data_IF_413967213868
#
_entry.id   IF_413967213868
#
_cell.length_a   1.000
_cell.length_b   1.000
_cell.length_c   1.000
_cell.angle_alpha   90.00
_cell.angle_beta   90.00
_cell.angle_gamma   90.00
#
_symmetry.space_group_name_H-M   'P 1'
#
loop_
_entity.id
_entity.type
_entity.pdbx_description
1 polymer ?
#
# COMPACT_ATOMS: atom_id res chain seq x y z
N UNK A 1 -14.47 -18.30 4.40
CA UNK A 1 -14.51 -17.16 3.41
C UNK A 1 -14.60 -16.23 4.39
N UNK A 2 -13.78 -15.53 5.54
CA UNK A 2 -14.94 -14.71 6.25
C UNK A 2 -14.58 -13.71 5.98
N UNK A 3 -14.77 -12.73 5.63
CA UNK A 3 -15.12 -11.58 4.90
C UNK A 3 -14.98 -10.54 6.09
N UNK A 4 -14.17 -10.36 7.08
CA UNK A 4 -13.79 -8.85 8.13
C UNK A 4 -14.66 -8.10 7.79
N UNK A 5 -16.12 -7.70 7.27
CA UNK A 5 -16.64 -6.42 7.21
C UNK A 5 -16.44 -5.20 8.36
N UNK A 6 -15.96 -5.30 9.65
CA UNK A 6 -15.46 -5.21 10.88
C UNK A 6 -15.07 -3.99 10.70
N UNK A 7 -13.98 -4.00 10.33
CA UNK A 7 -12.85 -3.03 10.22
C UNK A 7 -12.81 -1.15 9.77
N UNK A 8 -14.29 -1.24 9.40
CA UNK A 8 -15.20 0.46 8.74
C UNK A 8 -15.16 1.22 9.91
N UNK A 9 -15.48 -0.02 11.58
CA UNK A 9 -16.07 1.21 12.90
C UNK A 9 -14.98 0.93 13.74
N UNK A 10 -13.78 0.11 13.94
CA UNK A 10 -12.62 0.35 15.28
C UNK A 10 -11.48 1.15 13.94
N UNK A 11 -12.00 1.26 13.57
CA UNK A 11 -10.23 2.55 12.91
C UNK A 11 -10.90 3.77 12.88
N UNK A 12 -12.20 4.11 14.09
CA UNK A 12 -12.40 5.60 14.30
C UNK A 12 -11.77 6.24 15.20
N UNK A 13 -10.41 5.45 15.62
CA UNK A 13 -9.37 6.32 16.40
C UNK A 13 -9.09 7.87 15.54
N UNK A 14 -9.75 8.62 16.04
CA UNK A 14 -9.72 10.37 15.32
C UNK A 14 -8.44 10.63 16.07
N UNK A 15 -6.43 9.87 15.32
CA UNK A 15 -5.61 10.94 15.64
C UNK A 15 -5.39 12.18 14.84
N UNK A 16 -6.36 13.16 15.44
CA UNK A 16 -6.28 14.18 14.41
C UNK A 16 -4.88 15.04 14.01
N UNK A 17 -3.82 14.83 14.77
CA UNK A 17 -2.37 14.74 14.65
C UNK A 17 -1.81 13.50 13.95
N UNK A 18 -1.99 12.81 13.13
CA UNK A 18 -1.17 11.30 12.92
C UNK A 18 -0.10 12.17 11.66
N UNK A 19 0.83 12.85 11.49
CA UNK A 19 1.45 12.90 10.38
C UNK A 19 1.48 12.01 8.93
N UNK A 20 0.76 10.93 8.82
CA UNK A 20 0.78 9.69 8.35
C UNK A 20 -0.25 9.46 7.64
N UNK A 21 -1.60 9.93 8.33
CA UNK A 21 -2.58 9.65 7.62
C UNK A 21 -3.29 10.89 7.08
N UNK A 22 -4.68 10.35 6.38
CA UNK A 22 -5.28 12.13 5.23
C UNK A 22 -5.55 12.99 6.17
N UNK A 23 -5.92 12.48 7.59
CA UNK A 23 -6.42 13.43 8.59
C UNK A 23 -5.71 14.69 8.91
N UNK A 24 -4.60 15.04 8.65
CA UNK A 24 -3.85 16.28 8.98
C UNK A 24 -4.48 16.91 7.47
N UNK A 25 -5.28 18.52 8.06
CA UNK A 25 -5.80 19.17 7.05
C UNK A 25 -4.01 20.50 6.65
N UNK A 26 -4.13 20.78 5.18
CA UNK A 26 -3.45 21.56 4.45
C UNK A 26 -3.68 22.71 4.28
N UNK A 27 -2.97 24.00 4.03
CA UNK A 27 -3.29 24.46 2.87
C UNK A 27 -3.72 24.50 1.66
N UNK A 28 -4.93 24.49 0.94
CA UNK A 28 -5.24 24.19 -0.58
C UNK A 28 -4.73 25.46 -1.25
N UNK A 29 -4.35 25.50 -2.61
CA UNK A 29 -3.81 23.97 -2.83
C UNK A 29 -2.19 23.54 -2.38
N UNK A 30 -2.03 22.53 -1.51
CA UNK A 30 -0.84 22.14 -1.56
C UNK A 30 -0.25 21.07 -2.52
N UNK A 31 1.26 21.54 -2.73
CA UNK A 31 2.24 20.52 -3.64
C UNK A 31 3.16 19.45 -2.79
N UNK A 32 2.83 18.42 -2.97
CA UNK A 32 3.93 17.50 -2.32
C UNK A 32 5.17 17.74 -3.35
N UNK A 33 6.59 18.28 -2.62
CA UNK A 33 7.64 18.55 -3.58
C UNK A 33 8.11 17.69 -3.86
N UNK A 34 8.40 16.00 -3.12
CA UNK A 34 8.89 15.07 -3.57
C UNK A 34 7.87 13.88 -5.16
N UNK A 35 6.78 13.86 -4.69
CA UNK A 35 6.15 13.42 -5.44
C UNK A 35 5.00 13.78 -6.91
N UNK A 36 4.89 15.72 -6.37
CA UNK A 36 4.04 16.02 -7.44
C UNK A 36 2.77 15.80 -6.92
N UNK A 37 2.07 14.52 -6.14
CA UNK A 37 0.86 14.97 -5.72
C UNK A 37 0.80 16.49 -5.07
N UNK A 38 -0.91 16.98 -5.12
CA UNK A 38 -1.23 17.85 -4.81
C UNK A 38 -2.79 17.90 -3.55
N UNK A 39 -2.85 18.51 -2.71
CA UNK A 39 -3.64 18.49 -1.51
C UNK A 39 -4.84 19.30 -2.11
N UNK A 40 -6.01 19.00 -2.57
CA UNK A 40 -7.18 19.76 -2.82
C UNK A 40 -8.09 19.35 -2.32
N UNK A 41 -9.53 20.13 -2.31
CA UNK A 41 -10.80 19.09 -1.85
C UNK A 41 -10.37 18.72 -1.03
N UNK A 42 -9.93 18.76 0.22
CA UNK A 42 -9.68 18.39 1.53
C UNK A 42 -8.96 16.51 1.25
N UNK A 43 -8.49 15.99 -0.09
CA UNK A 43 -7.64 14.96 -0.33
C UNK A 43 -6.28 15.25 -1.05
N UNK A 44 -5.48 14.42 -1.14
CA UNK A 44 -4.19 14.07 -1.90
C UNK A 44 -4.82 14.07 -3.77
N UNK A 45 -4.22 14.19 -4.56
CA UNK A 45 -4.77 14.01 -6.07
C UNK A 45 -3.57 14.12 -6.76
N UNK A 46 -3.35 13.58 -8.11
CA UNK A 46 -2.99 13.99 -9.35
C UNK A 46 -3.28 14.87 -9.81
N UNK A 47 -3.63 16.09 -9.40
CA UNK A 47 -4.36 17.11 -10.06
C UNK A 47 -3.35 17.95 -10.67
N UNK A 48 -3.27 18.62 -11.79
CA UNK A 48 -2.42 19.51 -12.50
C UNK A 48 -2.50 21.13 -11.64
N UNK A 49 -1.76 21.94 -11.31
CA UNK A 49 -1.42 23.00 -10.85
C UNK A 49 -1.33 24.31 -12.14
N UNK A 50 -1.27 23.86 -13.16
CA UNK A 50 -1.87 24.44 -14.16
C UNK A 50 -2.40 26.18 -13.95
N UNK A 51 -2.36 27.21 -13.81
CA UNK A 51 -3.03 28.72 -13.96
C UNK A 51 -3.14 28.50 -12.00
N UNK A 52 -2.39 27.68 -11.71
CA UNK A 52 -2.14 28.48 -10.40
C UNK A 52 -1.10 29.11 -10.01
N UNK A 53 -1.58 30.20 -9.42
CA UNK A 53 -0.17 31.50 -9.09
C UNK A 53 0.37 31.36 -7.87
N UNK A 54 -0.09 30.73 -6.95
CA UNK A 54 0.74 30.56 -5.83
C UNK A 54 0.23 29.22 -4.87
N UNK A 55 0.50 28.56 -4.71
CA UNK A 55 0.67 27.22 -3.96
C UNK A 55 1.76 26.91 -2.71
N UNK A 56 0.70 26.23 -1.62
CA UNK A 56 2.09 25.77 -0.83
C UNK A 56 2.76 24.64 -0.92
N UNK A 57 3.98 24.03 0.03
CA UNK A 57 4.48 23.26 0.10
C UNK A 57 4.40 22.38 1.02
N UNK A 58 4.65 20.81 1.00
CA UNK A 58 4.05 19.85 2.23
C UNK A 58 4.48 18.58 1.83
N UNK A 59 5.14 17.86 2.43
CA UNK A 59 5.38 16.60 2.14
C UNK A 59 4.21 15.32 2.18
N UNK A 60 3.99 14.73 1.34
CA UNK A 60 2.52 14.08 1.53
C UNK A 60 2.35 12.98 2.54
N UNK A 61 1.83 12.47 3.52
CA UNK A 61 1.51 11.63 4.34
C UNK A 61 2.45 10.04 3.48
N UNK A 62 2.45 10.00 2.08
CA UNK A 62 3.25 9.01 1.47
C UNK A 62 4.70 8.86 1.62
N UNK A 63 4.87 10.06 0.90
CA UNK A 63 6.55 10.67 0.90
C UNK A 63 6.83 10.43 2.05
N UNK A 64 6.45 11.06 3.53
CA UNK A 64 6.96 10.89 4.68
C UNK A 64 6.83 9.53 4.74
N UNK A 65 5.87 8.70 5.16
CA UNK A 65 6.40 7.11 5.27
C UNK A 65 7.33 7.14 4.65
N UNK A 66 7.68 6.60 3.18
CA UNK A 66 8.85 5.96 2.50
C UNK A 66 10.14 6.78 3.36
N UNK A 67 10.43 8.28 3.39
CA UNK A 67 11.32 8.98 4.28
C UNK A 67 11.57 8.31 5.52
N UNK A 68 10.95 8.26 6.28
CA UNK A 68 10.80 7.37 7.47
C UNK A 68 10.67 6.00 7.96
N UNK A 69 10.94 5.41 6.69
CA UNK A 69 10.77 3.75 6.53
C UNK A 69 9.63 3.48 7.92
N UNK A 70 8.44 3.64 7.54
CA UNK A 70 7.65 3.35 8.08
C UNK A 70 6.64 2.79 7.60
N UNK A 71 6.29 1.43 7.28
CA UNK A 71 5.19 1.14 6.64
C UNK A 71 3.93 1.11 7.11
N UNK A 72 3.09 1.15 6.53
CA UNK A 72 1.80 0.23 7.11
C UNK A 72 0.97 -0.43 6.76
N UNK A 73 1.80 -1.79 6.07
CA UNK A 73 1.58 -2.85 5.62
C UNK A 73 2.81 -3.44 5.20
N UNK A 74 2.42 -5.22 5.40
CA UNK A 74 3.78 -5.49 4.81
C UNK A 74 2.90 -7.17 4.18
N UNK A 75 3.65 -7.04 2.99
CA UNK A 75 3.03 -8.55 1.85
C UNK A 75 4.70 -9.44 2.20
N UNK A 76 3.93 -10.34 2.77
CA UNK A 76 5.37 -11.86 2.38
C UNK A 76 4.82 -12.48 1.33
N UNK A 77 5.73 -13.14 0.73
CA UNK A 77 5.70 -14.26 -0.76
C UNK A 77 6.44 -15.16 -0.79
N UNK A 78 5.83 -16.26 -0.55
CA UNK A 78 6.72 -17.39 -0.41
C UNK A 78 6.57 -18.47 -1.34
N UNK A 79 7.54 -19.41 -0.96
CA UNK A 79 6.89 -21.32 -1.63
C UNK A 79 8.27 -21.17 -2.87
N UNK A 80 8.37 -22.46 -3.39
CA UNK A 80 9.21 -22.79 -4.54
C UNK A 80 8.42 -21.96 -5.76
N UNK A 81 7.31 -21.93 -5.94
CA UNK A 81 5.82 -21.44 -7.00
C UNK A 81 6.54 -20.00 -7.20
N UNK A 82 7.01 -18.80 -6.65
CA UNK A 82 7.51 -17.41 -6.71
C UNK A 82 9.18 -17.62 -7.35
N UNK A 83 9.83 -18.73 -6.98
CA UNK A 83 11.06 -18.76 -7.78
C UNK A 83 11.00 -18.89 -9.13
N UNK A 84 10.29 -20.01 -9.76
CA UNK A 84 9.58 -20.10 -11.43
C UNK A 84 9.38 -19.31 -11.84
N UNK A 85 8.53 -18.28 -11.16
CA UNK A 85 7.18 -16.86 -11.67
C UNK A 85 7.80 -16.00 -11.25
N UNK A 86 8.56 -15.69 -10.74
CA UNK A 86 8.85 -14.21 -10.70
C UNK A 86 8.16 -12.64 -10.86
N UNK A 87 8.90 -12.93 -12.31
CA UNK A 87 8.69 -11.80 -12.96
C UNK A 87 7.13 -11.64 -13.35
N UNK A 88 6.25 -12.53 -13.64
CA UNK A 88 4.91 -12.47 -13.73
C UNK A 88 3.94 -12.19 -12.32
N UNK A 89 4.58 -12.70 -11.26
CA UNK A 89 4.35 -11.89 -10.43
C UNK A 89 4.70 -10.43 -9.85
N UNK A 90 6.06 -10.14 -10.36
CA UNK A 90 6.31 -8.94 -9.52
C UNK A 90 5.41 -7.76 -10.54
N UNK A 91 5.03 -8.17 -12.30
CA UNK A 91 4.41 -7.93 -13.13
C UNK A 91 2.81 -7.13 -12.21
N UNK A 92 2.32 -8.44 -11.96
CA UNK A 92 1.24 -8.14 -11.44
C UNK A 92 0.94 -7.06 -10.36
N UNK A 93 2.04 -7.32 -9.49
CA UNK A 93 2.03 -6.14 -8.39
C UNK A 93 2.52 -4.97 -8.34
N UNK A 94 3.12 -4.62 -9.55
CA UNK A 94 3.45 -3.50 -9.47
C UNK A 94 2.02 -2.67 -10.68
N UNK A 95 1.35 -3.67 -11.48
CA UNK A 95 -0.03 -3.31 -11.98
C UNK A 95 -1.13 -3.26 -10.77
N UNK A 96 -1.34 -3.94 -9.62
CA UNK A 96 -1.96 -3.68 -8.55
C UNK A 96 -1.44 -2.47 -8.28
N UNK A 97 -0.63 -1.97 -7.52
CA UNK A 97 0.35 -0.55 -7.11
C UNK A 97 -0.20 0.31 -8.20
N UNK A 98 0.27 0.52 -9.04
CA UNK A 98 0.01 1.55 -9.98
C UNK A 98 -1.27 1.69 -10.61
N UNK A 99 -2.32 0.96 -10.32
CA UNK A 99 -3.81 1.17 -10.73
C UNK A 99 -4.50 1.52 -8.86
N UNK A 100 -3.79 1.37 -8.17
CA UNK A 100 -4.34 1.80 -6.70
C UNK A 100 -4.23 3.16 -6.85
N UNK A 101 -2.17 3.44 -6.98
CA UNK A 101 -2.09 4.43 -6.94
C UNK A 101 -2.62 5.68 -7.40
N UNK A 102 -3.11 5.62 -8.89
CA UNK A 102 -3.66 6.53 -10.02
C UNK A 102 -5.03 7.29 -8.66
N UNK A 103 -5.60 6.43 -8.73
CA UNK A 103 -7.27 6.65 -7.91
C UNK A 103 -6.38 6.79 -6.24
N UNK A 104 -5.40 6.61 -5.70
CA UNK A 104 -5.32 7.05 -4.50
C UNK A 104 -3.98 7.40 -4.15
N UNK A 105 -3.49 8.26 -4.64
CA UNK A 105 -1.66 9.06 -4.73
C UNK A 105 -0.89 8.13 -3.30
N UNK A 106 -1.72 8.30 -2.27
CA UNK A 106 -0.97 7.78 -0.74
C UNK A 106 -0.99 6.40 -0.40
N UNK A 107 -1.07 5.73 -1.38
CA UNK A 107 -0.79 3.96 -1.29
C UNK A 107 -0.16 3.82 -2.20
N UNK A 108 1.34 3.12 -1.79
CA UNK A 108 2.31 2.87 -2.85
C UNK A 108 3.41 1.78 -1.94
N UNK A 109 3.84 1.32 -2.92
CA UNK A 109 5.06 0.54 -2.35
C UNK A 109 6.27 1.08 -1.90
N UNK A 110 6.40 0.85 -1.08
CA UNK A 110 7.87 1.56 -0.39
C UNK A 110 9.26 1.00 -0.82
N UNK A 111 9.29 -0.10 -0.50
CA UNK A 111 10.55 -1.08 -0.72
C UNK A 111 10.09 -2.77 -1.19
N UNK A 112 10.92 -2.90 -1.76
CA UNK A 112 10.63 -4.74 -1.98
C UNK A 112 12.23 -5.44 -2.03
N UNK A 113 12.08 -6.13 -0.99
CA UNK A 113 13.33 -6.89 -0.25
C UNK A 113 13.27 -8.66 -0.82
N UNK A 114 14.15 -9.23 -0.98
CA UNK A 114 14.33 -10.61 -1.87
C UNK A 114 15.62 -11.62 -0.69
N UNK A 115 14.89 -12.43 -0.40
CA UNK A 115 15.81 -13.40 0.56
C UNK A 115 15.84 -14.58 -0.21
N UNK A 116 16.23 -15.64 0.69
CA UNK A 116 15.90 -16.68 -0.16
C UNK A 116 15.35 -17.85 0.01
N UNK A 117 13.80 -17.71 0.54
CA UNK A 117 12.54 -17.87 0.74
C UNK A 117 11.38 -17.18 -0.15
N UNK A 118 12.02 -15.83 -0.51
CA UNK A 118 10.55 -15.05 -0.97
C UNK A 118 11.22 -13.64 -1.19
N UNK A 119 10.18 -12.68 -1.23
CA UNK A 119 10.16 -11.47 -1.10
C UNK A 119 9.11 -11.09 -0.23
N UNK A 120 9.64 -9.70 0.12
CA UNK A 120 9.09 -8.89 1.58
C UNK A 120 8.67 -7.41 0.37
N UNK A 121 7.74 -7.13 0.75
CA UNK A 121 7.22 -5.86 0.14
C UNK A 121 6.59 -5.01 1.41
N UNK A 122 7.67 -3.77 1.37
CA UNK A 122 6.79 -2.74 2.38
C UNK A 122 5.82 -1.98 1.64
N UNK A 123 4.44 -1.21 2.03
CA UNK A 123 3.35 -0.83 1.61
C UNK A 123 2.95 0.39 2.59
N UNK A 124 2.51 1.52 2.02
CA UNK A 124 2.51 2.63 2.70
C UNK A 124 0.81 2.85 3.47
N UNK A 125 -0.26 1.87 2.95
CA UNK A 125 -1.50 1.64 3.70
C UNK A 125 -1.64 -0.23 3.48
N UNK A 126 -2.65 -0.27 4.78
CA UNK A 126 -3.04 -1.48 4.70
C UNK A 126 -3.53 -1.78 3.33
N UNK A 127 -4.81 -1.42 2.80
CA UNK A 127 -5.56 -1.77 1.76
C UNK A 127 -4.59 -2.03 0.67
N UNK A 128 -3.60 -1.87 0.48
CA UNK A 128 -3.12 -1.80 -0.37
C UNK A 128 -2.43 -3.42 -0.21
N UNK A 129 -1.89 -3.78 0.64
CA UNK A 129 -0.92 -4.96 1.37
C UNK A 129 -2.47 -6.04 0.46
N UNK A 130 -3.25 -5.59 1.63
CA UNK A 130 -4.27 -6.38 0.93
C UNK A 130 -4.92 -6.83 -0.32
N UNK A 131 -5.06 -5.69 -1.47
CA UNK A 131 -5.18 -5.82 -2.49
C UNK A 131 -4.09 -6.31 -3.37
N UNK A 132 -2.85 -6.56 -2.94
CA UNK A 132 -1.68 -7.12 -3.56
C UNK A 132 -1.95 -8.64 -3.29
N UNK A 133 -2.26 -8.73 -1.98
CA UNK A 133 -2.87 -10.55 -1.17
C UNK A 133 -3.46 -11.14 -2.22
N UNK A 134 -5.04 -10.40 -2.13
CA UNK A 134 -6.44 -10.90 -2.97
C UNK A 134 -5.54 -11.25 -4.68
N UNK A 135 -4.93 -9.78 -5.18
CA UNK A 135 -4.84 -10.26 -6.69
C UNK A 135 -3.90 -11.67 -7.00
N UNK A 136 -2.75 -11.54 -5.79
CA UNK A 136 -1.65 -13.06 -6.08
C UNK A 136 -2.92 -14.25 -5.69
N UNK A 137 -3.67 -14.17 -4.46
CA UNK A 137 -4.38 -15.51 -4.53
C UNK A 137 -5.75 -15.33 -5.97
N UNK A 138 -5.64 -14.45 -6.29
CA UNK A 138 -7.29 -14.66 -7.09
C UNK A 138 -6.39 -15.62 -9.03
N UNK A 139 -5.52 -14.33 -8.69
CA UNK A 139 -4.49 -15.27 -10.13
C UNK A 139 -3.83 -16.23 -10.00
N UNK A 140 -3.46 -16.42 -8.77
CA UNK A 140 -2.18 -17.46 -8.53
C UNK A 140 -2.85 -18.29 -7.81
N UNK A 141 -3.73 -18.59 -7.11
CA UNK A 141 -4.02 -19.78 -5.60
C UNK A 141 -3.11 -19.33 -5.17
N UNK A 142 -3.11 -20.54 -4.03
CA UNK A 142 -1.97 -20.75 -2.89
C UNK A 142 -2.72 -20.45 -1.25
N UNK A 143 -2.40 -20.22 -0.85
CA UNK A 143 -2.66 -20.27 0.88
C UNK A 143 -2.75 -18.56 1.05
N UNK A 144 -3.55 -17.80 1.13
CA UNK A 144 -3.37 -16.27 1.81
C UNK A 144 -3.73 -16.10 3.28
N UNK A 145 -2.92 -15.58 4.14
CA UNK A 145 -3.17 -15.21 5.15
C UNK A 145 -3.29 -13.98 5.77
N UNK A 146 -4.16 -13.04 6.84
CA UNK A 146 -4.03 -11.82 7.03
C UNK A 146 -3.61 -11.70 8.76
N UNK A 147 -2.63 -10.77 8.70
CA UNK A 147 -2.39 -10.95 10.56
C UNK A 147 -2.27 -9.17 10.47
N UNK A 148 -3.48 -8.90 11.80
CA UNK A 148 -3.70 -7.58 12.21
C UNK A 148 -2.85 -7.46 13.62
N UNK A 149 -2.15 -6.43 13.77
CA UNK A 149 -2.05 -6.18 14.92
C UNK A 149 -3.29 -5.10 16.13
N UNK A 150 -3.84 -5.62 17.60
CA UNK A 150 -4.87 -4.75 17.98
C UNK A 150 -4.19 -3.48 18.12
N UNK A 151 -5.28 -2.40 17.91
CA UNK A 151 -5.05 -1.31 18.11
C UNK A 151 -3.81 -0.63 17.04
N UNK A 152 -3.53 -1.40 16.07
CA UNK A 152 -2.56 -0.67 15.06
C UNK A 152 -3.37 -0.85 13.67
N UNK A 153 -2.88 0.60 12.88
CA UNK A 153 -3.41 0.24 11.49
C UNK A 153 -2.28 -0.05 10.51
N UNK A 154 -2.21 -1.51 10.97
CA UNK A 154 -0.95 -2.06 10.18
C UNK A 154 -1.76 -3.64 9.88
N UNK A 155 -1.36 -3.99 8.73
CA UNK A 155 -1.80 -5.40 8.73
C UNK A 155 -0.59 -6.47 7.48
N UNK A 156 -0.22 -7.58 7.95
CA UNK A 156 0.50 -8.53 7.63
C UNK A 156 0.38 -9.79 6.47
N UNK A 157 0.13 -9.43 5.26
CA UNK A 157 -0.29 -10.59 4.70
C UNK A 157 0.69 -11.37 4.48
N UNK A 158 0.52 -12.36 4.10
CA UNK A 158 1.27 -13.76 3.64
C UNK A 158 0.59 -14.33 2.87
N UNK A 159 1.23 -14.38 1.83
CA UNK A 159 0.64 -15.67 -0.07
C UNK A 159 1.94 -16.55 -0.13
N UNK A 160 1.71 -17.83 0.34
CA UNK A 160 2.55 -18.81 0.00
C UNK A 160 1.86 -19.57 -1.07
N UNK A 161 2.42 -20.33 -2.23
CA UNK A 161 2.32 -21.42 -3.01
C UNK A 161 3.88 -21.77 -3.40
N UNK A 162 3.88 -23.39 -2.84
CA UNK A 162 4.81 -24.23 -3.28
C UNK A 162 4.35 -24.93 -4.37
N UNK A 163 4.80 -25.91 -5.51
CA UNK A 163 5.03 -26.25 -6.76
C UNK A 163 3.96 -27.79 -6.33
N UNK A 164 3.02 -27.47 -7.17
CA UNK A 164 2.09 -28.90 -7.59
C UNK A 164 2.92 -30.21 -7.65
N UNK A 165 3.60 -31.09 -6.81
CA UNK A 165 3.92 -32.66 -7.02
C UNK A 165 2.99 -32.75 -8.27
N UNK A 166 3.40 -33.06 -9.34
CA UNK A 166 2.41 -33.68 -10.13
C UNK A 166 2.77 -35.30 -9.94
N UNK A 167 1.85 -35.83 -9.17
CA UNK A 167 1.46 -37.49 -9.10
C UNK A 167 0.69 -38.12 -10.48
#
# INVERSE_FOLDING_TARGET
>A
MTYYSAWRKEFEAQDPGNPYYEFKKYPEPTLCPSCKAVYKNGRWTWDSLEGVKEYNEALCPACKRIQDKYPGGLVRIEGAYFKNRKEELMNLIRNVEEDVKNLRPLQRIMNIEEDDEGITIEVTYPSLARKIGEALYNAHKGELKFWYNEGEKFVRVIWKRDEKQNE
#
